data_IF_111207849129
#
_entry.id   IF_111207849129
#
_cell.length_a   1.000
_cell.length_b   1.000
_cell.length_c   1.000
_cell.angle_alpha   90.00
_cell.angle_beta   90.00
_cell.angle_gamma   90.00
#
_symmetry.space_group_name_H-M   'P 1'
#
loop_
_entity.id
_entity.type
_entity.pdbx_description
1 polymer ?
#
# COMPACT_ATOMS: atom_id res chain seq x y z
N UNK A 1 -1.62 -16.14 -30.11
CA UNK A 1 -0.69 -16.17 -29.12
C UNK A 1 -1.22 -17.54 -28.49
N UNK A 2 -0.42 -18.02 -27.70
CA UNK A 2 -0.55 -18.88 -26.91
C UNK A 2 -1.55 -18.90 -25.79
N UNK A 3 -2.56 -19.62 -25.96
CA UNK A 3 -3.71 -19.98 -24.75
C UNK A 3 -3.38 -19.36 -23.31
N UNK A 4 -4.71 -18.13 -22.77
CA UNK A 4 -4.00 -18.24 -21.54
C UNK A 4 -4.58 -19.40 -20.82
N UNK A 5 -3.30 -19.61 -19.56
CA UNK A 5 -3.33 -21.26 -18.77
C UNK A 5 -4.99 -21.13 -18.37
N UNK A 6 -6.04 -21.87 -17.89
CA UNK A 6 -6.58 -22.38 -17.47
C UNK A 6 -6.96 -21.78 -15.90
N UNK A 7 -8.14 -20.99 -15.68
CA UNK A 7 -8.48 -20.41 -14.43
C UNK A 7 -8.18 -20.97 -13.29
N UNK A 8 -7.06 -20.80 -12.58
CA UNK A 8 -6.81 -21.40 -11.12
C UNK A 8 -7.73 -21.37 -10.30
N UNK A 9 -8.17 -22.66 -9.33
CA UNK A 9 -8.58 -22.29 -8.06
C UNK A 9 -7.97 -21.80 -7.32
N UNK A 10 -8.95 -20.59 -6.51
CA UNK A 10 -8.15 -19.62 -5.28
C UNK A 10 -7.76 -20.05 -4.25
N UNK A 11 -6.48 -20.24 -4.12
CA UNK A 11 -5.71 -20.92 -3.38
C UNK A 11 -6.38 -21.03 -1.36
N UNK A 12 -6.78 -19.75 -1.21
CA UNK A 12 -7.54 -19.66 -0.07
C UNK A 12 -8.69 -20.55 -0.14
N UNK A 13 -9.26 -21.17 0.60
CA UNK A 13 -10.55 -21.98 1.17
C UNK A 13 -11.41 -20.98 1.69
N UNK A 14 -11.04 -20.28 2.01
CA UNK A 14 -12.23 -19.33 2.53
C UNK A 14 -12.83 -17.66 1.60
N UNK A 15 -11.95 -17.96 0.48
CA UNK A 15 -12.68 -17.19 -0.36
C UNK A 15 -14.18 -17.58 -1.06
N UNK A 16 -14.95 -16.40 -1.58
CA UNK A 16 -15.68 -16.69 -2.22
C UNK A 16 -15.93 -18.14 -3.36
N UNK A 17 -17.09 -18.76 -2.94
CA UNK A 17 -17.41 -19.69 -4.16
C UNK A 17 -17.10 -19.58 -4.87
N UNK A 18 -17.74 -18.28 -5.87
CA UNK A 18 -17.81 -18.49 -7.07
C UNK A 18 -16.30 -17.06 -7.84
N UNK A 19 -15.29 -16.95 -7.07
CA UNK A 19 -14.52 -16.44 -7.07
C UNK A 19 -13.19 -16.98 -8.02
N UNK A 20 -12.59 -16.22 -8.65
CA UNK A 20 -12.12 -16.77 -9.93
C UNK A 20 -10.36 -16.21 -9.59
N UNK A 21 -9.46 -17.17 -9.64
CA UNK A 21 -7.77 -16.19 -9.67
C UNK A 21 -7.42 -16.00 -10.93
N UNK A 22 -6.82 -14.69 -11.17
CA UNK A 22 -6.42 -13.82 -9.63
C UNK A 22 -7.26 -12.88 -8.71
N UNK A 23 -8.20 -12.71 -8.60
CA UNK A 23 -9.28 -12.22 -8.34
C UNK A 23 -10.22 -13.26 -7.35
N UNK A 24 -9.57 -13.28 -5.72
CA UNK A 24 -9.77 -14.74 -4.89
C UNK A 24 -10.31 -13.56 -3.61
N UNK A 25 -11.57 -12.55 -3.35
CA UNK A 25 -11.79 -12.11 -2.34
C UNK A 25 -11.96 -12.99 -1.19
N UNK A 26 -11.34 -13.16 0.31
CA UNK A 26 -11.85 -13.29 1.54
C UNK A 26 -13.49 -12.86 1.28
N UNK A 27 -13.98 -13.96 2.46
CA UNK A 27 -14.60 -13.27 2.81
C UNK A 27 -15.00 -12.43 3.58
N UNK A 28 -14.12 -11.88 4.86
CA UNK A 28 -13.36 -11.03 5.52
C UNK A 28 -12.55 -9.54 4.54
N UNK A 29 -12.77 -9.92 2.65
CA UNK A 29 -12.32 -8.80 2.33
C UNK A 29 -12.98 -7.35 2.57
N UNK A 30 -12.98 -6.47 3.03
CA UNK A 30 -13.60 -4.98 2.90
C UNK A 30 -13.52 -4.45 1.55
N UNK A 31 -14.68 -4.65 0.51
CA UNK A 31 -14.70 -3.76 -0.38
C UNK A 31 -14.30 -2.70 -0.54
N UNK A 32 -14.68 -1.81 0.13
CA UNK A 32 -14.60 -0.72 0.38
C UNK A 32 -13.32 0.18 0.46
N UNK A 33 -13.00 -0.62 1.07
CA UNK A 33 -11.12 -0.49 1.29
C UNK A 33 -10.29 -0.89 -0.12
N UNK A 34 -10.72 -0.93 -1.31
CA UNK A 34 -10.23 -1.50 -2.24
C UNK A 34 -10.37 -0.12 -2.95
N UNK A 35 -10.16 1.13 -3.34
CA UNK A 35 -10.38 2.49 -4.22
C UNK A 35 -10.37 2.15 -5.76
N UNK A 36 -9.62 1.49 -6.12
CA UNK A 36 -9.32 1.28 -7.38
C UNK A 36 -10.86 0.49 -7.89
N UNK A 37 -12.07 0.09 -7.50
CA UNK A 37 -13.48 -0.43 -7.62
C UNK A 37 -13.70 0.94 -7.79
N UNK A 38 -13.92 1.80 -7.61
CA UNK A 38 -14.14 3.52 -7.84
C UNK A 38 -14.14 3.78 -9.06
N UNK A 39 -13.17 3.28 -10.30
CA UNK A 39 -12.78 3.63 -11.79
C UNK A 39 -12.89 2.95 -12.40
N UNK A 40 -14.28 3.22 -13.47
CA UNK A 40 -14.68 2.06 -14.37
C UNK A 40 -13.89 1.81 -15.60
N UNK A 41 -12.16 2.24 -15.11
CA UNK A 41 -11.22 1.35 -15.94
C UNK A 41 -10.76 -0.05 -14.76
N UNK A 42 -11.10 -0.22 -13.52
CA UNK A 42 -11.26 -1.53 -12.81
C UNK A 42 -12.15 -2.47 -12.44
N UNK A 43 -13.58 -1.95 -13.23
CA UNK A 43 -15.08 -2.76 -13.09
C UNK A 43 -14.76 -4.10 -13.66
N UNK A 44 -15.37 -5.05 -12.91
CA UNK A 44 -15.52 -6.74 -13.35
C UNK A 44 -15.46 -6.51 -15.05
N UNK A 45 -14.49 -7.89 -15.17
CA UNK A 45 -14.40 -8.24 -16.46
C UNK A 45 -13.42 -7.50 -17.46
N UNK A 46 -12.97 -6.17 -16.79
CA UNK A 46 -12.25 -5.22 -17.23
C UNK A 46 -10.81 -5.60 -17.24
N UNK A 47 -9.56 -5.35 -18.68
CA UNK A 47 -8.06 -6.02 -19.08
C UNK A 47 -7.20 -5.31 -17.47
N UNK A 48 -7.64 -4.22 -17.38
CA UNK A 48 -7.22 -3.58 -16.00
C UNK A 48 -7.42 -3.90 -14.63
N UNK A 49 -8.25 -4.18 -14.01
CA UNK A 49 -8.96 -5.19 -13.22
C UNK A 49 -8.14 -6.30 -13.61
N UNK A 50 -8.12 -7.26 -14.36
CA UNK A 50 -7.64 -8.62 -14.44
C UNK A 50 -5.90 -8.27 -13.87
N UNK A 51 -5.04 -7.50 -14.68
CA UNK A 51 -4.04 -7.29 -14.51
C UNK A 51 -3.22 -6.78 -13.03
N UNK A 52 -4.44 -6.06 -13.00
CA UNK A 52 -3.70 -5.30 -11.47
C UNK A 52 -4.52 -5.37 -10.26
N UNK A 53 -5.54 -5.65 -10.21
CA UNK A 53 -6.08 -5.84 -8.82
C UNK A 53 -5.90 -7.61 -8.20
N UNK A 54 -5.13 -7.81 -7.84
CA UNK A 54 -4.80 -9.15 -7.13
C UNK A 54 -4.89 -9.62 -6.07
N UNK A 55 -5.07 -10.69 -5.73
CA UNK A 55 -4.77 -11.56 -4.14
C UNK A 55 -3.28 -11.28 -3.59
N UNK A 56 -3.41 -10.80 -2.28
CA UNK A 56 -2.10 -10.48 -1.78
C UNK A 56 -1.29 -12.11 -1.99
N UNK A 57 -1.90 -13.12 -1.91
CA UNK A 57 -1.38 -14.40 -2.10
C UNK A 57 -0.42 -14.25 -3.20
N UNK A 58 -0.81 -13.35 -4.33
CA UNK A 58 0.12 -13.22 -5.52
C UNK A 58 1.46 -12.75 -5.47
N UNK A 59 1.33 -11.53 -4.41
CA UNK A 59 2.47 -10.63 -3.66
C UNK A 59 3.15 -11.67 -3.45
N UNK A 60 2.81 -12.49 -2.21
CA UNK A 60 4.19 -13.24 -1.55
C UNK A 60 4.58 -14.31 -2.44
N UNK A 61 3.81 -14.87 -3.61
CA UNK A 61 4.32 -15.70 -4.52
C UNK A 61 5.48 -14.99 -5.30
N UNK A 62 4.92 -14.03 -5.65
CA UNK A 62 6.50 -13.12 -6.44
C UNK A 62 7.27 -12.52 -5.59
N UNK A 63 7.66 -12.41 -4.35
CA UNK A 63 8.19 -12.08 -3.76
C UNK A 63 9.42 -13.30 -3.57
N UNK A 64 8.45 -14.40 -2.77
CA UNK A 64 9.15 -15.60 -2.80
C UNK A 64 9.72 -16.48 -4.36
N UNK A 65 9.46 -16.00 -5.39
CA UNK A 65 9.64 -16.23 -6.14
C UNK A 65 11.02 -15.90 -7.13
N UNK A 66 11.58 -14.85 -6.41
CA UNK A 66 12.54 -13.78 -6.76
C UNK A 66 13.85 -14.92 -6.83
N UNK A 67 15.19 -14.92 -7.68
CA UNK A 67 15.96 -15.33 -7.85
C UNK A 67 17.01 -14.46 -6.62
N UNK A 68 18.15 -14.82 -6.58
CA UNK A 68 19.18 -14.25 -5.86
C UNK A 68 19.82 -12.55 -6.79
N UNK A 69 19.52 -12.55 -7.56
CA UNK A 69 19.99 -11.91 -8.92
C UNK A 69 18.90 -10.67 -9.01
N UNK A 70 17.71 -11.34 -9.16
CA UNK A 70 16.42 -10.75 -9.94
C UNK A 70 15.58 -10.37 -8.83
N UNK A 71 15.07 -9.40 -8.80
CA UNK A 71 13.46 -9.03 -7.65
C UNK A 71 12.77 -9.03 -8.74
N UNK A 72 11.34 -9.86 -8.35
CA UNK A 72 10.08 -10.04 -9.28
C UNK A 72 8.80 -9.41 -8.67
N UNK A 73 9.03 -8.75 -7.60
CA UNK A 73 8.11 -7.62 -7.42
C UNK A 73 7.72 -6.37 -8.10
N UNK A 74 6.33 -6.46 -8.37
CA UNK A 74 5.61 -4.92 -9.54
C UNK A 74 6.64 -3.53 -8.81
N UNK A 75 6.99 -2.85 -10.14
CA UNK A 75 7.29 -1.83 -9.30
C UNK A 75 6.45 -0.69 -8.32
N UNK A 76 5.63 -0.85 -8.31
CA UNK A 76 4.02 -0.34 -7.34
C UNK A 76 3.95 -1.44 -6.82
N UNK A 77 3.41 -1.55 -5.54
CA UNK A 77 2.50 -2.69 -5.08
C UNK A 77 1.78 -2.45 -3.88
N UNK A 78 0.32 -2.00 -3.67
CA UNK A 78 -0.45 -1.62 -2.54
C UNK A 78 -1.20 -3.25 -1.96
N UNK A 79 -0.70 -3.09 -0.70
CA UNK A 79 -1.38 -4.73 0.05
C UNK A 79 -2.06 -3.84 0.99
N UNK A 80 -3.32 -4.25 0.82
CA UNK A 80 -4.46 -3.77 2.09
C UNK A 80 -4.53 -5.74 2.59
N UNK A 81 -4.37 -5.84 3.89
CA UNK A 81 -4.71 -6.78 4.86
C UNK A 81 -6.48 -7.07 4.47
N UNK A 82 -6.86 -8.27 4.75
CA UNK A 82 -8.12 -8.63 4.98
C UNK A 82 -8.28 -8.40 6.55
N UNK A 83 -10.06 -8.23 6.63
CA UNK A 83 -10.37 -8.14 8.12
C UNK A 83 -9.62 -8.73 9.40
N UNK A 84 -9.51 -9.81 8.99
CA UNK A 84 -8.71 -10.29 10.35
C UNK A 84 -7.20 -9.32 10.49
N UNK A 85 -6.76 -9.29 9.57
CA UNK A 85 -5.25 -8.63 9.93
C UNK A 85 -5.03 -7.05 9.23
N UNK A 86 -6.01 -6.61 9.42
CA UNK A 86 -6.04 -4.98 9.26
C UNK A 86 -6.16 -4.05 10.41
N UNK A 87 -5.73 -4.39 11.46
CA UNK A 87 -5.71 -3.54 13.00
C UNK A 87 -6.73 -2.85 13.09
N UNK A 88 -8.34 -2.62 12.44
CA UNK A 88 -9.26 -1.92 12.79
C UNK A 88 -10.15 -2.37 13.85
N UNK A 89 -10.09 -1.00 14.80
CA UNK A 89 -11.11 -1.38 15.57
C UNK A 89 -12.23 -1.92 15.75
N UNK A 90 -12.51 -3.04 16.63
CA UNK A 90 -13.77 -3.46 17.02
C UNK A 90 -13.86 -4.48 16.50
N UNK A 91 -13.27 -5.62 15.43
CA UNK A 91 -13.42 -6.72 15.10
C UNK A 91 -11.71 -7.17 15.03
N UNK A 92 -10.89 -6.76 14.89
CA UNK A 92 -9.46 -7.18 14.88
C UNK A 92 -8.41 -6.46 15.69
N UNK A 93 -7.13 -6.25 15.93
CA UNK A 93 -6.45 -5.79 16.92
C UNK A 93 -4.72 -5.74 16.41
N UNK A 94 -3.98 -5.15 17.07
CA UNK A 94 -2.88 -4.59 16.47
C UNK A 94 -1.99 -5.92 16.36
N UNK A 95 -1.74 -6.70 17.26
CA UNK A 95 -0.83 -8.11 17.25
C UNK A 95 -0.67 -8.59 16.34
N UNK A 96 -2.40 -9.02 15.49
CA UNK A 96 -2.45 -9.96 14.45
C UNK A 96 -2.33 -9.19 12.96
N UNK A 97 -2.30 -7.80 12.96
CA UNK A 97 -2.10 -7.08 12.09
C UNK A 97 -0.61 -6.58 11.87
N UNK A 98 -0.08 -6.61 13.21
CA UNK A 98 1.55 -5.99 12.86
C UNK A 98 2.09 -7.21 12.68
N UNK A 99 1.72 -9.24 13.20
CA UNK A 99 2.76 -10.01 12.86
C UNK A 99 2.42 -10.41 10.87
N UNK A 100 1.41 -10.02 10.43
CA UNK A 100 1.11 -9.91 9.28
C UNK A 100 1.84 -9.05 8.43
N UNK A 101 2.25 -7.80 8.99
CA UNK A 101 3.36 -6.82 8.33
C UNK A 101 4.38 -7.23 8.18
N UNK A 102 5.16 -7.76 9.20
CA UNK A 102 5.84 -8.34 9.96
C UNK A 102 6.36 -9.08 8.66
N UNK A 103 5.56 -10.47 8.77
CA UNK A 103 5.31 -11.23 7.64
C UNK A 103 5.45 -11.02 6.26
N UNK A 104 5.06 -10.02 5.91
CA UNK A 104 5.40 -9.32 4.36
C UNK A 104 6.35 -8.63 4.22
N UNK A 105 7.02 -7.99 5.07
CA UNK A 105 8.66 -7.28 5.17
C UNK A 105 9.55 -8.30 4.99
N UNK A 106 9.06 -9.28 5.88
CA UNK A 106 10.20 -10.70 5.78
C UNK A 106 10.24 -11.71 4.53
N UNK A 107 9.37 -11.51 3.60
CA UNK A 107 9.37 -12.60 2.21
C UNK A 107 10.02 -11.18 1.40
N UNK A 108 9.44 -9.55 1.32
CA UNK A 108 10.64 -8.64 0.78
C UNK A 108 12.14 -9.30 1.39
N UNK A 109 12.34 -9.23 2.17
CA UNK A 109 14.05 -9.18 2.81
C UNK A 109 14.67 -10.62 2.48
N UNK A 110 13.82 -11.76 2.63
CA UNK A 110 14.23 -12.82 1.65
C UNK A 110 15.04 -13.12 1.09
N UNK A 111 14.41 -12.15 0.28
CA UNK A 111 14.40 -11.99 -1.21
C UNK A 111 15.41 -11.00 -1.96
N UNK A 112 15.32 -11.36 -3.33
CA UNK A 112 16.84 -10.17 -4.07
C UNK A 112 16.28 -8.65 -4.05
N UNK A 113 15.04 -8.42 -3.78
CA UNK A 113 13.87 -7.06 -3.59
C UNK A 113 14.48 -6.41 -2.33
N UNK A 114 15.03 -7.01 -1.31
CA UNK A 114 15.58 -6.26 -0.62
C UNK A 114 16.72 -5.17 -0.59
N UNK A 115 17.19 -5.08 -1.98
CA UNK A 115 18.17 -4.20 -2.17
C UNK A 115 17.59 -3.27 -2.79
N UNK A 116 16.61 -2.75 -3.22
CA UNK A 116 15.80 -1.83 -4.14
C UNK A 116 14.70 -1.74 -3.27
N UNK A 117 13.68 -1.81 -2.33
CA UNK A 117 12.43 -1.89 -2.45
C UNK A 117 12.27 -0.72 -1.35
N UNK A 118 11.50 0.50 -1.83
CA UNK A 118 10.95 1.66 -0.82
C UNK A 118 9.49 0.68 0.08
N UNK A 119 9.41 0.21 1.38
CA UNK A 119 7.96 -0.13 1.99
C UNK A 119 7.98 1.12 2.66
N UNK A 120 6.62 1.07 2.42
CA UNK A 120 5.65 2.05 3.24
C UNK A 120 4.63 1.93 3.94
N UNK A 121 4.64 1.56 5.29
CA UNK A 121 3.62 0.82 6.32
C UNK A 121 3.09 2.14 7.06
N UNK A 122 1.42 2.12 6.50
CA UNK A 122 0.82 3.41 7.73
C UNK A 122 -0.84 3.19 7.10
N UNK A 123 -1.80 3.94 7.84
CA UNK A 123 -2.92 3.78 8.37
C UNK A 123 -3.78 4.36 7.04
N UNK A 124 -4.98 3.91 6.78
CA UNK A 124 -5.45 4.81 6.04
C UNK A 124 -6.77 6.09 6.92
N UNK A 125 -7.00 5.60 8.28
CA UNK A 125 -7.67 6.56 8.96
C UNK A 125 -7.45 6.43 10.49
N UNK A 126 -7.98 7.06 11.59
CA UNK A 126 -7.02 7.32 12.71
C UNK A 126 -7.92 6.53 14.13
N UNK A 127 -8.86 5.53 13.18
CA UNK A 127 -9.49 4.87 14.49
C UNK A 127 -10.71 5.69 15.04
N UNK A 128 -10.85 6.97 15.03
CA UNK A 128 -11.60 7.70 16.48
C UNK A 128 -10.87 7.87 17.31
N UNK A 129 -9.03 7.67 17.26
CA UNK A 129 -8.31 7.89 18.11
C UNK A 129 -8.09 9.80 18.67
N UNK A 130 -7.88 10.05 20.13
CA UNK A 130 -7.12 11.54 20.11
C UNK A 130 -6.02 11.39 19.97
N UNK A 131 -5.48 12.46 19.11
CA UNK A 131 -4.11 13.22 18.52
C UNK A 131 -4.48 14.64 19.16
N UNK A 132 -3.11 15.02 19.52
CA UNK A 132 -2.96 16.63 19.89
C UNK A 132 -2.75 17.49 18.83
N UNK A 133 -1.93 16.77 18.24
CA UNK A 133 -1.19 17.78 16.89
C UNK A 133 -2.64 18.21 15.93
N UNK A 134 -2.83 19.67 15.66
CA UNK A 134 -3.72 20.00 14.79
C UNK A 134 -3.13 19.57 13.38
N UNK A 135 -4.41 19.16 12.51
CA UNK A 135 -4.04 18.68 11.41
C UNK A 135 -3.22 19.73 10.51
N UNK A 136 -2.13 19.31 9.44
CA UNK A 136 -1.27 20.58 8.79
C UNK A 136 -2.53 21.27 7.37
N UNK A 137 -1.52 22.84 7.44
CA UNK A 137 -2.77 23.55 6.70
C UNK A 137 -3.61 23.89 7.56
N UNK A 138 -4.50 23.72 8.46
CA UNK A 138 -5.17 23.77 9.81
C UNK A 138 -5.07 24.64 11.01
N UNK A 139 -5.70 25.34 11.38
CA UNK A 139 -5.14 26.67 12.40
C UNK A 139 -4.05 26.63 12.60
N UNK A 140 -3.33 26.98 11.80
CA UNK A 140 -1.98 28.22 11.35
C UNK A 140 -0.65 27.18 11.10
N UNK A 141 -1.55 25.95 11.12
CA UNK A 141 0.25 24.98 10.97
C UNK A 141 0.12 25.20 9.23
N UNK A 142 1.92 24.36 9.24
CA UNK A 142 2.40 24.71 7.57
C UNK A 142 1.26 23.15 7.08
N UNK A 143 1.84 23.23 5.90
CA UNK A 143 1.90 22.05 4.85
C UNK A 143 0.16 22.17 3.71
N UNK A 144 0.01 21.06 3.08
CA UNK A 144 -1.29 21.61 1.96
C UNK A 144 -2.44 21.17 2.82
N UNK A 145 -3.40 21.79 2.80
CA UNK A 145 -4.89 21.53 3.12
C UNK A 145 -5.85 21.77 1.95
N UNK A 146 -7.35 21.46 1.94
CA UNK A 146 -8.28 21.54 1.07
C UNK A 146 -9.55 20.80 1.54
N UNK A 147 -10.57 20.87 0.57
CA UNK A 147 -11.87 20.01 1.69
C UNK A 147 -12.18 19.19 2.15
N UNK A 148 -11.11 18.15 1.66
CA UNK A 148 -10.92 16.67 2.09
C UNK A 148 -10.17 16.39 3.06
N UNK A 149 -9.07 17.41 3.87
CA UNK A 149 -8.30 17.06 4.79
C UNK A 149 -6.86 17.66 4.59
N UNK A 150 -5.88 17.62 5.35
CA UNK A 150 -5.60 16.12 5.51
C UNK A 150 -6.78 16.25 7.26
N UNK A 151 -6.90 15.14 7.87
CA UNK A 151 -7.33 15.04 8.86
C UNK A 151 -6.51 14.76 10.13
N UNK A 152 -7.37 13.88 11.20
CA UNK A 152 -6.00 13.54 12.17
C UNK A 152 -4.80 12.61 11.81
N UNK A 153 -3.95 12.84 12.58
CA UNK A 153 -2.47 12.26 12.05
C UNK A 153 -2.31 10.92 12.69
N UNK A 154 -1.86 10.31 11.49
CA UNK A 154 -1.93 8.42 11.87
C UNK A 154 -0.44 8.27 11.29
N UNK A 155 0.30 7.16 12.21
CA UNK A 155 1.83 6.67 12.31
C UNK A 155 1.74 6.20 10.56
N UNK A 156 3.25 6.70 10.06
CA UNK A 156 3.41 5.72 9.26
C UNK A 156 5.09 6.02 8.88
N UNK A 157 5.45 4.44 8.67
CA UNK A 157 6.90 3.53 8.99
C UNK A 157 7.21 3.62 7.71
N UNK A 158 8.50 4.26 7.13
CA UNK A 158 9.63 4.15 5.90
C UNK A 158 10.64 3.06 5.96
N UNK A 159 10.56 1.89 5.60
CA UNK A 159 11.99 1.09 5.36
C UNK A 159 12.18 0.88 4.12
N UNK A 160 13.67 0.76 4.63
CA UNK A 160 14.33 0.78 2.96
C UNK A 160 15.79 0.41 3.11
N UNK A 161 16.69 0.01 2.14
CA UNK A 161 18.21 -0.34 2.79
C UNK A 161 18.98 1.21 1.96
N UNK A 162 18.21 2.22 1.51
CA UNK A 162 18.85 3.36 1.23
C UNK A 162 17.65 4.65 1.82
N UNK A 163 17.60 4.28 3.59
CA UNK A 163 17.26 5.28 4.30
C UNK A 163 18.34 6.14 4.40
N UNK A 164 18.40 7.44 4.74
CA UNK A 164 19.10 8.71 5.36
C UNK A 164 20.19 8.00 6.43
N UNK A 165 19.48 7.33 7.01
CA UNK A 165 20.76 6.37 8.46
C UNK A 165 20.19 5.18 8.97
N UNK A 166 20.14 4.81 10.04
CA UNK A 166 19.69 3.52 10.54
C UNK A 166 18.43 3.62 11.36
N UNK A 167 18.60 4.79 11.80
CA UNK A 167 16.79 5.18 12.01
C UNK A 167 16.90 6.69 11.88
N UNK A 168 16.17 6.97 11.40
CA UNK A 168 15.48 8.71 11.40
C UNK A 168 13.75 9.05 11.66
N UNK A 169 13.94 9.92 12.27
CA UNK A 169 12.25 10.78 12.38
C UNK A 169 12.11 11.73 11.72
N UNK A 170 11.21 11.64 10.70
CA UNK A 170 10.43 12.86 9.82
C UNK A 170 9.84 13.40 10.47
N UNK A 171 9.85 14.92 10.41
CA UNK A 171 9.15 16.14 11.26
C UNK A 171 8.96 16.71 9.81
N UNK A 172 8.85 16.34 8.90
CA UNK A 172 8.43 17.14 7.39
C UNK A 172 7.30 16.70 7.45
N UNK A 173 5.63 17.51 7.36
CA UNK A 173 4.19 17.47 7.27
C UNK A 173 4.20 16.62 5.57
N UNK A 174 3.65 15.69 5.97
CA UNK A 174 2.95 14.46 5.13
C UNK A 174 1.48 14.41 5.24
N UNK A 175 1.10 13.66 4.61
CA UNK A 175 -0.05 13.53 4.19
C UNK A 175 -0.36 11.66 3.02
N UNK A 176 -1.11 11.48 3.28
CA UNK A 176 -1.17 10.74 2.58
C UNK A 176 -1.23 10.35 1.16
N UNK A 177 -1.49 11.29 0.37
CA UNK A 177 -1.02 11.80 -1.12
C UNK A 177 0.23 11.98 -1.24
N UNK A 178 1.22 12.19 0.40
CA UNK A 178 3.01 12.05 -0.27
C UNK A 178 3.24 11.08 -0.64
N UNK A 179 2.53 9.93 -0.87
CA UNK A 179 2.75 8.37 -1.54
C UNK A 179 3.06 8.41 -2.79
N UNK A 180 1.65 9.02 -3.47
CA UNK A 180 1.29 9.05 -4.32
C UNK A 180 2.52 10.08 -5.28
N UNK A 181 2.61 11.33 -4.50
CA UNK A 181 3.74 12.42 -4.92
C UNK A 181 4.95 11.25 -4.81
N UNK A 182 5.26 10.51 -4.25
CA UNK A 182 6.48 9.93 -4.25
C UNK A 182 6.65 8.85 -5.49
N UNK A 183 5.57 8.17 -5.53
CA UNK A 183 5.59 7.60 -6.73
C UNK A 183 5.69 8.36 -8.26
N UNK A 184 5.45 9.63 -8.38
CA UNK A 184 4.98 10.11 -9.37
C UNK A 184 6.59 11.10 -9.65
N UNK A 185 6.85 11.16 -8.82
CA UNK A 185 8.56 11.52 -8.81
C UNK A 185 9.33 10.43 -9.33
N UNK A 186 9.77 9.61 -8.81
CA UNK A 186 10.06 8.39 -9.56
C UNK A 186 9.53 8.05 -10.30
N UNK A 187 8.85 8.07 -11.56
CA UNK A 187 8.21 7.79 -12.47
C UNK A 187 8.36 8.78 -13.70
N UNK A 188 8.46 10.18 -13.04
CA UNK A 188 8.45 11.14 -14.18
C UNK A 188 6.82 11.14 -14.25
N UNK A 189 6.10 11.08 -13.61
CA UNK A 189 4.35 11.26 -13.86
C UNK A 189 3.89 12.67 -13.42
N UNK A 190 2.84 13.14 -14.06
CA UNK A 190 2.14 14.49 -13.58
C UNK A 190 1.54 14.02 -12.17
N UNK A 191 0.94 14.88 -11.73
CA UNK A 191 0.14 14.67 -10.30
C UNK A 191 -1.10 14.60 -11.05
N UNK A 192 -2.33 13.84 -10.26
CA UNK A 192 -3.39 13.17 -10.16
C UNK A 192 -4.19 14.20 -9.90
N UNK A 193 -4.11 14.85 -9.38
CA UNK A 193 -5.18 16.55 -8.69
C UNK A 193 -4.04 17.79 -8.01
N UNK A 194 -4.68 18.25 -7.36
CA UNK A 194 -4.27 19.58 -6.88
C UNK A 194 -3.72 19.17 -5.51
N UNK A 195 -4.20 18.22 -5.10
CA UNK A 195 -3.31 17.86 -3.29
C UNK A 195 -2.03 16.98 -3.41
N UNK A 196 -1.65 16.01 -4.84
CA UNK A 196 -0.46 15.75 -4.79
C UNK A 196 0.34 15.87 -5.22
N UNK A 197 -0.12 17.20 -6.31
CA UNK A 197 0.89 18.36 -6.48
C UNK A 197 1.26 19.35 -5.38
N UNK A 198 0.69 19.63 -3.92
CA UNK A 198 1.36 20.90 -3.27
C UNK A 198 2.11 20.11 -2.05
N UNK A 199 1.96 18.60 -1.89
CA UNK A 199 2.54 18.21 -1.05
C UNK A 199 3.71 17.58 -1.20
N UNK A 200 5.00 17.10 0.03
CA UNK A 200 6.21 16.88 -0.35
C UNK A 200 6.16 15.31 -0.28
N UNK A 201 6.83 14.46 -1.23
CA UNK A 201 7.43 13.57 -1.59
C UNK A 201 7.92 13.14 -0.31
N UNK A 202 8.31 11.10 -0.18
CA UNK A 202 8.96 11.06 0.88
C UNK A 202 10.62 11.53 1.10
N UNK A 203 11.38 12.07 0.13
CA UNK A 203 12.68 11.84 0.01
C UNK A 203 13.62 12.30 1.31
N UNK A 204 12.64 13.46 1.79
CA UNK A 204 13.48 13.63 2.85
C UNK A 204 14.08 12.41 4.21
N UNK A 205 13.80 11.61 3.80
CA UNK A 205 14.00 9.83 4.85
C UNK A 205 15.00 9.10 3.87
N UNK A 206 14.78 8.96 2.14
CA UNK A 206 15.49 8.22 1.70
C UNK A 206 16.64 8.89 0.24
N UNK A 207 17.49 7.73 -0.05
CA UNK A 207 18.17 8.61 -1.13
C UNK A 207 17.76 7.30 -2.67
N UNK A 208 16.60 8.02 -3.14
CA UNK A 208 16.84 7.07 -4.61
C UNK A 208 17.91 7.26 -5.01
N UNK A 209 18.21 5.92 -5.97
CA UNK A 209 19.10 5.61 -6.75
C UNK A 209 18.70 5.72 -8.79
#
# INVERSE_FOLDING_TARGET
GPAAPPAQSCPDSHAFATAVWPNCPDKLFQFHHQPLNYFANYAPGTAARAAHLRDETEFLQVANSSTATQCNLKPVSFVKPIGADNEHPGYTGESAGSKHLVDLIKAIEGSACKNDTLVVSTYDEFGGQWDHVTPPGQGGSGGAADQWGPGTRIPALVISPNLNGDFVVDHVPHDTTSILTTIEHRFGLAPLGTRDAAVRDLSSVYNAR
#
